data_IF_870829701267
#
_entry.id   IF_870829701267
#
_cell.length_a   1.000
_cell.length_b   1.000
_cell.length_c   1.000
_cell.angle_alpha   90.00
_cell.angle_beta   90.00
_cell.angle_gamma   90.00
#
_symmetry.space_group_name_H-M   'P 1'
#
loop_
_entity.id
_entity.type
_entity.pdbx_description
1 polymer ?
#
# COMPACT_ATOMS: atom_id res chain seq x y z
N UNK A 1 -16.13 -12.89 12.54
CA UNK A 1 -15.02 -12.72 11.40
C UNK A 1 -13.15 -12.57 11.13
N UNK A 2 -13.15 -13.27 10.72
CA UNK A 2 -11.65 -13.50 11.09
C UNK A 2 -10.80 -12.27 9.98
N UNK A 3 -9.24 -11.96 9.89
CA UNK A 3 -8.80 -11.15 9.12
C UNK A 3 -8.53 -12.38 7.79
N UNK A 4 -8.67 -13.19 7.80
CA UNK A 4 -8.11 -14.16 6.56
C UNK A 4 -9.92 -13.89 5.84
N UNK A 5 -11.17 -13.98 6.29
CA UNK A 5 -12.50 -13.50 6.17
C UNK A 5 -12.91 -12.54 5.63
N UNK A 6 -12.22 -11.48 6.44
CA UNK A 6 -12.26 -10.13 5.73
C UNK A 6 -11.55 -9.88 4.36
N UNK A 7 -10.27 -10.50 4.21
CA UNK A 7 -9.38 -10.48 2.91
C UNK A 7 -9.86 -11.32 1.71
N UNK A 8 -10.74 -12.21 2.08
CA UNK A 8 -11.39 -13.24 0.98
C UNK A 8 -12.39 -11.99 0.25
N UNK A 9 -12.96 -11.52 1.61
CA UNK A 9 -14.22 -10.51 1.28
C UNK A 9 -13.40 -9.29 0.44
N UNK A 10 -12.95 -8.87 0.56
CA UNK A 10 -11.47 -7.60 -0.31
C UNK A 10 -11.35 -8.21 -1.36
N UNK A 11 -10.64 -9.73 -1.31
CA UNK A 11 -10.10 -10.03 -3.08
C UNK A 11 -11.66 -10.79 -3.78
N UNK A 12 -12.97 -11.01 -3.12
CA UNK A 12 -14.16 -11.38 -4.26
C UNK A 12 -14.27 -10.23 -4.61
N UNK A 13 -14.75 -9.35 -4.25
CA UNK A 13 -15.34 -8.06 -4.28
C UNK A 13 -14.37 -7.57 -5.01
N UNK A 14 -12.82 -7.38 -5.43
CA UNK A 14 -12.15 -6.78 -6.25
C UNK A 14 -11.81 -7.30 -7.80
N UNK A 15 -12.21 -8.98 -7.70
CA UNK A 15 -12.11 -9.92 -9.06
C UNK A 15 -13.68 -9.71 -9.48
N UNK A 16 -14.39 -9.09 -8.94
CA UNK A 16 -15.89 -9.63 -8.87
C UNK A 16 -15.81 -7.69 -10.00
N UNK A 17 -15.00 -6.78 -10.01
CA UNK A 17 -15.00 -5.71 -10.45
C UNK A 17 -16.20 -4.71 -9.34
N UNK A 18 -16.06 -5.48 -8.00
CA UNK A 18 -16.88 -4.33 -7.15
C UNK A 18 -18.69 -4.82 -7.43
N UNK A 19 -18.38 -5.59 -7.91
CA UNK A 19 -19.93 -5.64 -8.80
C UNK A 19 -20.92 -4.61 -9.15
N UNK A 20 -19.41 -3.46 -10.08
CA UNK A 20 -20.12 -2.37 -10.62
C UNK A 20 -20.94 -2.62 -11.40
N UNK A 21 -21.91 -2.05 -11.82
CA UNK A 21 -23.31 -2.19 -13.09
C UNK A 21 -24.00 -3.79 -13.22
N UNK A 22 -24.15 -3.74 -11.75
CA UNK A 22 -24.78 -5.19 -11.76
C UNK A 22 -26.57 -4.57 -11.22
N UNK A 23 -27.04 -5.52 -11.71
CA UNK A 23 -28.39 -5.50 -11.24
C UNK A 23 -28.54 -6.06 -9.95
N UNK A 24 -30.49 -5.55 -9.46
CA UNK A 24 -30.70 -6.54 -8.31
C UNK A 24 -30.94 -7.75 -8.41
N UNK A 25 -31.25 -8.15 -9.38
CA UNK A 25 -31.18 -9.44 -9.64
C UNK A 25 -30.10 -10.31 -9.67
N UNK A 26 -28.88 -9.43 -10.32
CA UNK A 26 -27.89 -10.42 -10.41
C UNK A 26 -27.23 -10.13 -9.15
N UNK A 27 -27.34 -9.85 -8.23
CA UNK A 27 -26.92 -9.59 -7.01
C UNK A 27 -27.64 -10.82 -6.20
N UNK A 28 -29.34 -11.07 -6.19
CA UNK A 28 -30.39 -11.94 -5.73
C UNK A 28 -29.77 -13.30 -5.77
N UNK A 29 -29.68 -13.58 -7.38
CA UNK A 29 -29.53 -15.01 -8.09
C UNK A 29 -28.56 -15.68 -6.89
N UNK A 30 -29.00 -16.93 -6.51
CA UNK A 30 -28.30 -17.89 -6.19
C UNK A 30 -27.00 -18.35 -7.35
N UNK A 31 -27.44 -18.05 -8.66
CA UNK A 31 -26.30 -18.40 -9.75
C UNK A 31 -24.89 -17.85 -10.06
N UNK A 32 -24.68 -17.24 -9.11
CA UNK A 32 -23.46 -16.07 -8.59
C UNK A 32 -22.38 -17.06 -8.01
N UNK A 33 -22.93 -18.19 -7.21
CA UNK A 33 -22.02 -19.12 -6.21
C UNK A 33 -21.29 -18.25 -5.26
N UNK A 34 -21.64 -16.93 -5.52
CA UNK A 34 -20.51 -15.80 -4.56
C UNK A 34 -21.44 -15.59 -2.98
N UNK A 35 -20.61 -15.73 -2.00
CA UNK A 35 -21.24 -15.88 -1.14
C UNK A 35 -21.79 -14.75 -0.42
N UNK A 36 -23.37 -14.74 0.14
CA UNK A 36 -23.86 -13.84 0.55
C UNK A 36 -23.30 -12.35 1.40
N UNK A 37 -22.29 -12.30 2.22
CA UNK A 37 -21.44 -11.47 2.97
C UNK A 37 -20.40 -10.72 2.31
N UNK A 38 -20.48 -11.07 1.06
CA UNK A 38 -19.34 -10.71 0.07
C UNK A 38 -19.93 -9.50 -0.84
N UNK A 39 -21.43 -10.04 -1.42
CA UNK A 39 -22.10 -9.50 -2.04
C UNK A 39 -22.68 -7.57 -1.58
N UNK A 40 -22.45 -6.86 -2.04
CA UNK A 40 -23.44 -5.83 -1.97
C UNK A 40 -24.76 -5.78 -1.58
N UNK A 41 -25.69 -4.48 -0.30
CA UNK A 41 -27.01 -4.59 -0.05
C UNK A 41 -27.37 -3.68 -1.33
N UNK A 42 -26.95 -3.23 -2.17
CA UNK A 42 -27.11 -2.45 -3.44
C UNK A 42 -26.42 -2.17 -4.35
N UNK A 43 -27.13 -2.15 -5.54
CA UNK A 43 -26.37 -2.07 -6.91
C UNK A 43 -25.02 -0.99 -6.51
N UNK A 44 -24.39 -1.23 -7.13
CA UNK A 44 -23.19 -0.31 -6.90
C UNK A 44 -23.65 0.51 -8.67
N UNK A 45 -23.60 1.98 -8.81
CA UNK A 45 -23.47 2.48 -9.90
C UNK A 45 -21.95 3.38 -9.80
N UNK A 46 -21.48 3.56 -10.94
CA UNK A 46 -20.27 4.25 -11.40
C UNK A 46 -20.20 5.93 -9.87
N UNK A 47 -21.10 6.31 -10.01
CA UNK A 47 -21.36 7.81 -9.07
C UNK A 47 -20.50 7.15 -7.60
N UNK A 48 -21.34 6.29 -7.34
CA UNK A 48 -21.27 5.47 -5.61
C UNK A 48 -19.80 4.94 -5.65
N UNK A 49 -19.72 4.39 -6.54
CA UNK A 49 -18.50 3.32 -5.99
C UNK A 49 -17.05 4.61 -6.44
N UNK A 50 -17.22 5.63 -6.99
CA UNK A 50 -16.11 6.96 -7.20
C UNK A 50 -15.93 7.58 -5.89
N UNK A 51 -17.33 7.78 -5.05
CA UNK A 51 -16.91 8.42 -4.00
C UNK A 51 -17.00 7.42 -2.63
N UNK A 52 -16.81 6.42 -2.98
CA UNK A 52 -16.33 5.30 -1.69
C UNK A 52 -15.34 4.84 -1.74
N UNK A 53 -14.80 4.62 -2.99
CA UNK A 53 -13.74 3.66 -3.09
C UNK A 53 -12.31 4.41 -3.84
N UNK A 54 -11.59 4.82 -2.80
CA UNK A 54 -10.64 5.55 -3.76
C UNK A 54 -9.10 5.16 -4.37
N UNK A 55 -8.95 5.15 -5.27
CA UNK A 55 -8.07 5.09 -5.95
C UNK A 55 -6.85 4.11 -5.69
N UNK A 56 -5.98 4.59 -4.80
CA UNK A 56 -5.20 4.01 -3.83
C UNK A 56 -5.66 2.46 -3.43
N UNK A 57 -6.78 2.42 -2.85
CA UNK A 57 -7.91 1.45 -2.01
C UNK A 57 -8.00 0.31 -3.14
N UNK A 58 -8.03 0.55 -4.58
CA UNK A 58 -8.02 -0.26 -5.42
C UNK A 58 -6.91 -0.96 -5.68
N UNK A 59 -5.60 -0.07 -6.00
CA UNK A 59 -4.40 -0.71 -5.98
C UNK A 59 -3.82 -1.59 -5.13
N UNK A 60 -4.07 -0.98 -3.27
CA UNK A 60 -3.71 -1.87 -2.83
C UNK A 60 -4.55 -3.40 -2.47
N UNK A 61 -5.74 -2.92 -2.64
CA UNK A 61 -7.00 -4.48 -3.38
C UNK A 61 -6.11 -5.44 -4.29
N UNK A 62 -5.67 -4.98 -5.45
CA UNK A 62 -5.08 -5.37 -6.48
C UNK A 62 -3.86 -6.38 -6.01
N UNK A 63 -2.86 -5.86 -5.54
CA UNK A 63 -1.55 -6.31 -4.54
C UNK A 63 -2.02 -7.42 -3.57
N UNK A 64 -2.96 -6.96 -2.81
CA UNK A 64 -3.68 -8.42 -1.98
C UNK A 64 -4.42 -9.55 -2.74
N UNK A 65 -4.92 -9.32 -3.59
CA UNK A 65 -5.61 -10.27 -4.69
C UNK A 65 -4.69 -11.26 -5.11
N UNK A 66 -3.68 -10.39 -5.87
CA UNK A 66 -2.26 -10.97 -6.53
C UNK A 66 -1.95 -12.13 -5.50
N UNK A 67 -1.21 -11.75 -3.78
CA UNK A 67 -0.86 -12.52 -3.47
C UNK A 67 -1.39 -13.54 -2.59
N UNK A 68 -3.20 -13.50 -2.63
CA UNK A 68 -3.94 -14.35 -2.00
C UNK A 68 -4.23 -15.33 -3.36
N UNK A 69 -4.23 -15.15 -4.64
CA UNK A 69 -4.34 -16.31 -5.94
C UNK A 69 -2.98 -16.76 -6.13
N UNK A 70 -1.96 -16.36 -5.19
CA UNK A 70 -0.62 -17.15 -5.60
C UNK A 70 -0.36 -17.43 -4.39
N UNK A 71 -0.77 -18.01 -3.57
CA UNK A 71 -0.54 -18.68 -2.20
C UNK A 71 -1.71 -19.58 -2.45
N UNK A 72 -2.95 -19.61 -3.29
CA UNK A 72 -4.28 -20.93 -3.09
C UNK A 72 -4.07 -20.92 -4.59
N UNK A 73 -3.10 -20.79 -5.34
CA UNK A 73 -2.97 -21.90 -6.67
C UNK A 73 -2.80 -22.91 -6.31
N UNK A 74 -3.12 -23.85 -7.55
CA UNK A 74 -3.02 -25.28 -7.47
C UNK A 74 -1.44 -25.54 -7.46
N UNK A 75 -0.41 -25.12 -7.53
CA UNK A 75 1.18 -25.11 -7.69
C UNK A 75 1.42 -23.41 -6.45
N UNK A 76 1.11 -23.53 -5.28
CA UNK A 76 0.96 -22.01 -4.70
C UNK A 76 3.13 -21.71 -4.38
N UNK A 77 3.16 -20.47 -4.51
CA UNK A 77 4.87 -20.15 -4.33
C UNK A 77 5.06 -19.75 -2.95
N UNK A 78 5.83 -19.96 -2.17
CA UNK A 78 6.21 -20.32 -0.98
C UNK A 78 6.36 -18.92 -0.18
N UNK A 79 6.87 -17.89 -0.91
CA UNK A 79 6.42 -16.88 0.13
C UNK A 79 4.83 -16.18 0.08
N UNK A 80 4.00 -16.84 -0.64
CA UNK A 80 2.52 -16.23 -0.92
C UNK A 80 1.84 -17.41 -0.20
N UNK A 81 1.91 -18.39 0.32
CA UNK A 81 1.64 -19.69 1.46
C UNK A 81 1.93 -18.86 2.39
N UNK A 82 3.38 -18.29 2.71
CA UNK A 82 3.72 -18.20 4.17
C UNK A 82 2.73 -16.67 4.54
N UNK A 83 2.40 -16.12 3.43
CA UNK A 83 1.67 -14.64 3.71
C UNK A 83 0.00 -15.04 4.14
N UNK A 84 -0.09 -16.41 3.18
CA UNK A 84 -2.13 -16.76 3.70
C UNK A 84 -1.57 -17.31 5.40
N UNK A 85 -1.07 -18.13 5.87
CA UNK A 85 -0.50 -18.69 6.84
C UNK A 85 -0.53 -17.46 7.89
N UNK A 86 0.07 -16.50 7.79
CA UNK A 86 0.06 -15.20 8.09
C UNK A 86 -0.90 -14.43 8.60
N UNK A 87 -1.21 -14.37 7.45
CA UNK A 87 -3.25 -13.41 7.61
C UNK A 87 -3.91 -15.15 8.61
N UNK A 88 -3.80 -15.72 8.30
CA UNK A 88 -4.71 -17.33 9.16
C UNK A 88 -4.69 -17.13 10.52
N UNK A 89 -3.16 -17.42 10.82
CA UNK A 89 -2.75 -18.06 12.25
C UNK A 89 -2.90 -16.23 13.05
N UNK A 90 -3.19 -15.14 12.36
CA UNK A 90 -3.26 -13.66 13.38
C UNK A 90 -1.99 -13.09 13.53
N UNK A 91 -0.72 -13.70 13.08
CA UNK A 91 0.39 -13.04 12.97
C UNK A 91 -0.20 -11.60 12.37
N UNK A 92 -0.74 -11.40 11.21
CA UNK A 92 -1.38 -10.38 10.70
C UNK A 92 -2.57 -10.01 11.34
N UNK A 93 -2.43 -9.08 12.20
CA UNK A 93 -3.57 -8.66 13.33
C UNK A 93 -4.84 -7.64 12.20
N UNK A 94 -4.57 -7.32 10.91
CA UNK A 94 -5.64 -6.49 10.56
C UNK A 94 -5.08 -6.24 9.09
N UNK A 95 -6.69 -5.79 8.12
CA UNK A 95 -6.48 -5.75 6.60
C UNK A 95 -5.78 -4.74 6.50
N UNK A 96 -5.55 -3.73 6.79
CA UNK A 96 -4.40 -2.63 6.85
C UNK A 96 -3.26 -3.48 6.67
N UNK A 97 -3.15 -4.08 7.74
CA UNK A 97 -1.35 -4.66 7.65
C UNK A 97 -1.24 -5.63 6.79
N UNK A 98 -2.50 -6.40 6.35
CA UNK A 98 -2.67 -7.44 5.20
C UNK A 98 -2.21 -6.95 4.08
N UNK A 99 -3.09 -5.91 3.48
CA UNK A 99 -2.45 -5.05 2.30
C UNK A 99 -0.84 -4.16 2.29
N UNK A 100 -0.39 -3.81 2.82
CA UNK A 100 0.54 -3.57 3.21
C UNK A 100 1.80 -4.14 2.78
N UNK A 101 1.83 -5.72 4.01
CA UNK A 101 2.46 -6.93 3.49
C UNK A 101 2.45 -7.01 1.98
N UNK A 102 0.93 -7.62 1.84
CA UNK A 102 0.78 -7.79 0.35
C UNK A 102 1.69 -6.63 -0.92
N UNK A 103 1.42 -5.10 -0.56
CA UNK A 103 2.30 -4.27 -1.19
C UNK A 103 3.54 -4.43 -1.03
N UNK A 104 4.35 -5.04 0.12
CA UNK A 104 6.10 -5.28 -0.05
C UNK A 104 5.80 -6.84 -0.87
N UNK A 105 5.54 -7.66 -0.65
CA UNK A 105 5.48 -8.71 -1.63
C UNK A 105 4.98 -8.49 -3.18
N UNK A 106 4.30 -8.17 -3.11
CA UNK A 106 3.91 -7.30 -4.47
C UNK A 106 5.36 -6.57 -5.57
N UNK A 107 5.58 -5.88 -5.05
CA UNK A 107 7.21 -5.13 -5.15
C UNK A 107 8.40 -6.20 -5.56
N UNK A 108 8.52 -6.93 -4.77
CA UNK A 108 9.71 -8.44 -4.65
C UNK A 108 9.34 -9.10 -5.97
N UNK A 109 7.88 -9.63 -5.78
CA UNK A 109 7.81 -10.95 -7.05
C UNK A 109 7.00 -10.98 -7.97
N UNK A 110 6.57 -9.37 -8.20
CA UNK A 110 5.90 -9.17 -9.26
C UNK A 110 6.30 -8.69 -10.70
N UNK A 111 6.61 -9.55 -12.11
CA UNK A 111 6.90 -9.50 -12.88
C UNK A 111 6.38 -7.43 -13.04
N UNK A 112 5.46 -7.29 -13.13
CA UNK A 112 4.51 -5.96 -13.51
C UNK A 112 5.42 -4.84 -12.43
N UNK A 113 5.95 -4.81 -11.51
CA UNK A 113 6.15 -4.03 -10.60
C UNK A 113 8.15 -3.51 -11.44
N UNK A 114 7.98 -2.07 -11.58
CA UNK A 114 9.01 -1.06 -12.11
C UNK A 114 9.72 -0.37 -11.16
N UNK A 115 11.06 -1.13 -10.16
CA UNK A 115 11.38 -0.16 -9.61
C UNK A 115 11.86 1.33 -10.20
N UNK A 116 12.45 1.37 -11.47
CA UNK A 116 13.24 2.37 -12.27
C UNK A 116 11.69 3.28 -12.10
N UNK A 117 10.48 3.18 -12.25
CA UNK A 117 9.30 4.06 -12.40
C UNK A 117 9.08 4.62 -11.12
N UNK A 118 9.25 3.98 -9.91
CA UNK A 118 8.68 4.47 -8.41
C UNK A 118 9.67 5.40 -7.93
N UNK A 119 11.19 5.59 -8.58
CA UNK A 119 11.90 6.72 -8.32
C UNK A 119 11.83 7.88 -8.95
N UNK A 120 10.87 7.59 -10.19
CA UNK A 120 10.64 8.89 -11.22
C UNK A 120 9.69 10.03 -10.81
N UNK A 121 10.23 10.87 -10.05
CA UNK A 121 9.81 12.32 -9.65
C UNK A 121 8.78 12.46 -11.14
N UNK A 122 7.48 13.45 -11.46
CA UNK A 122 8.02 14.60 -11.93
C UNK A 122 8.13 15.58 -12.66
N UNK A 123 8.92 15.21 -13.84
CA UNK A 123 9.36 16.56 -14.04
C UNK A 123 8.51 17.47 -15.00
N UNK A 124 8.33 18.78 -14.78
CA UNK A 124 7.45 19.66 -14.45
C UNK A 124 7.83 20.33 -15.85
N UNK A 125 8.45 19.84 -17.23
CA UNK A 125 8.59 20.39 -18.44
C UNK A 125 8.18 19.39 -19.43
N UNK A 126 6.75 18.72 -18.72
CA UNK A 126 6.48 17.74 -19.80
C UNK A 126 6.75 15.87 -19.41
N UNK A 127 5.89 15.28 -18.60
CA UNK A 127 5.59 13.54 -18.88
C UNK A 127 7.56 13.04 -18.79
N UNK A 128 8.40 13.29 -18.86
CA UNK A 128 9.46 13.03 -19.16
C UNK A 128 10.72 12.81 -17.39
N UNK A 129 10.68 11.92 -16.76
CA UNK A 129 11.29 12.04 -15.44
C UNK A 129 12.66 12.33 -15.88
N UNK A 130 13.30 13.38 -15.24
CA UNK A 130 14.32 13.86 -14.82
C UNK A 130 15.33 13.06 -14.08
N UNK A 131 16.00 12.36 -14.16
CA UNK A 131 17.18 11.57 -12.39
C UNK A 131 17.69 12.84 -12.69
N UNK A 132 17.38 13.31 -11.02
CA UNK A 132 18.34 14.67 -10.75
C UNK A 132 20.01 13.44 -10.33
N UNK A 133 20.84 14.33 -11.06
CA UNK A 133 21.81 13.83 -10.85
C UNK A 133 23.02 14.53 -9.94
N UNK A 134 23.92 14.17 -8.86
CA UNK A 134 24.67 14.70 -8.28
C UNK A 134 25.72 15.70 -9.24
N UNK A 135 25.74 16.75 -8.90
CA UNK A 135 26.66 18.02 -9.92
C UNK A 135 28.40 17.20 -9.81
N UNK A 136 29.06 17.28 -10.67
CA UNK A 136 30.40 16.78 -10.76
C UNK A 136 31.03 16.98 -9.75
N UNK A 137 30.86 18.26 -9.29
CA UNK A 137 31.80 19.09 -8.17
C UNK A 137 31.24 18.95 -6.53
N UNK A 138 30.20 18.19 -6.40
CA UNK A 138 29.36 18.52 -5.77
C UNK A 138 29.63 17.37 -4.42
N UNK A 139 30.26 16.66 -3.07
CA UNK A 139 30.20 15.90 -2.54
C UNK A 139 29.39 15.30 -2.40
N UNK A 140 29.06 13.79 -1.45
CA UNK A 140 27.62 13.46 -1.25
C UNK A 140 27.57 14.63 0.00
N UNK A 141 27.74 15.16 0.48
CA UNK A 141 27.40 15.73 2.28
C UNK A 141 26.74 17.20 1.39
N UNK A 142 27.08 17.69 0.40
CA UNK A 142 26.81 18.94 -0.29
C UNK A 142 25.27 18.51 -1.15
N UNK A 143 25.44 17.51 -1.54
CA UNK A 143 24.41 17.04 -2.26
C UNK A 143 23.28 16.90 -1.43
N UNK A 144 23.25 16.22 -0.20
CA UNK A 144 22.13 15.86 0.70
C UNK A 144 21.67 17.35 1.19
N UNK A 145 22.62 18.36 1.67
CA UNK A 145 22.17 19.71 2.50
C UNK A 145 21.51 20.06 1.49
N UNK A 146 21.87 20.41 0.49
CA UNK A 146 20.93 20.94 -0.83
C UNK A 146 19.77 19.91 -0.89
N UNK A 147 19.43 19.14 -0.63
CA UNK A 147 18.45 18.11 -0.76
C UNK A 147 17.34 18.56 0.18
N UNK A 148 17.54 18.86 1.43
CA UNK A 148 17.38 18.86 2.53
C UNK A 148 16.51 20.43 2.22
N UNK A 149 17.54 21.15 1.58
CA UNK A 149 17.15 22.73 1.52
C UNK A 149 15.95 23.04 0.78
N UNK A 150 15.94 22.23 -0.80
CA UNK A 150 14.76 22.53 -1.58
C UNK A 150 13.80 21.93 -1.28
N UNK A 151 13.43 21.66 0.02
CA UNK A 151 11.85 20.69 0.38
C UNK A 151 11.76 22.75 0.60
N UNK A 152 10.10 22.60 0.02
CA UNK A 152 9.16 24.00 0.23
C UNK A 152 8.92 24.11 1.60
N UNK A 153 9.52 24.29 3.08
CA UNK A 153 9.01 24.64 3.92
C UNK A 153 7.87 25.27 4.08
N UNK A 154 6.55 24.44 4.60
CA UNK A 154 5.38 24.76 4.57
C UNK A 154 4.89 25.78 5.09
N UNK A 155 4.72 27.02 4.25
CA UNK A 155 3.90 28.85 5.12
C UNK A 155 3.04 27.48 5.89
N UNK A 156 3.64 28.47 7.37
CA UNK A 156 2.51 28.78 8.84
C UNK A 156 1.60 29.40 7.78
N UNK A 157 -0.12 29.00 7.66
CA UNK A 157 -0.95 29.84 8.07
C UNK A 157 -1.60 29.38 8.94
N UNK A 158 -1.44 30.91 10.01
CA UNK A 158 -2.23 31.18 11.27
C UNK A 158 -3.57 31.95 10.51
N UNK A 159 -4.44 31.49 10.59
CA UNK A 159 -5.89 31.84 10.95
C UNK A 159 -6.32 30.90 11.59
N UNK A 160 -7.10 31.60 12.74
CA UNK A 160 -8.05 30.85 13.85
C UNK A 160 -9.39 30.68 13.03
N UNK A 161 -10.06 29.91 13.45
CA UNK A 161 -11.35 28.97 13.78
C UNK A 161 -11.51 27.63 14.27
N UNK A 162 -12.14 27.86 15.51
CA UNK A 162 -12.65 26.21 16.68
C UNK A 162 -14.00 25.82 15.54
N UNK A 163 -13.78 24.64 15.40
CA UNK A 163 -14.23 23.29 16.17
C UNK A 163 -13.61 22.14 15.83
N UNK A 164 -14.17 21.05 16.54
CA UNK A 164 -13.67 19.82 16.97
C UNK A 164 -13.72 18.92 15.49
N UNK A 165 -12.47 18.50 15.41
CA UNK A 165 -12.29 17.05 15.62
C UNK A 165 -10.86 16.40 15.22
N UNK A 166 -10.68 15.19 15.55
CA UNK A 166 -9.25 14.60 14.94
C UNK A 166 -8.18 14.70 15.64
N UNK A 167 -7.41 14.51 16.63
CA UNK A 167 -6.15 13.88 16.76
C UNK A 167 -5.25 12.62 15.89
N UNK A 168 -4.90 13.16 15.23
CA UNK A 168 -4.34 12.29 14.07
C UNK A 168 -2.98 12.74 14.40
N UNK A 169 -2.05 11.71 15.32
CA UNK A 169 -1.04 11.64 15.46
C UNK A 169 -0.16 11.81 14.40
N UNK A 170 0.49 13.38 14.64
CA UNK A 170 1.94 13.75 13.99
C UNK A 170 3.16 12.41 14.51
N UNK A 171 3.22 11.19 14.28
CA UNK A 171 4.44 11.03 14.41
C UNK A 171 5.35 10.93 13.68
N UNK A 172 6.21 12.10 14.22
CA UNK A 172 7.21 12.98 13.17
C UNK A 172 8.16 11.64 12.44
N UNK A 173 8.21 11.88 11.23
CA UNK A 173 9.25 11.09 10.36
C UNK A 173 10.83 11.11 11.17
N UNK A 174 11.23 12.20 12.01
CA UNK A 174 12.04 12.00 13.13
C UNK A 174 12.08 10.93 13.77
N UNK A 175 11.21 10.32 14.06
CA UNK A 175 11.22 8.81 15.08
C UNK A 175 12.00 7.75 14.49
N UNK A 176 11.24 7.60 13.12
CA UNK A 176 11.34 6.89 12.32
C UNK A 176 13.05 6.57 11.51
N UNK A 177 13.70 7.87 11.31
CA UNK A 177 15.03 7.76 11.15
C UNK A 177 16.03 7.57 12.32
N UNK A 178 15.54 7.85 13.21
CA UNK A 178 16.38 7.05 14.39
C UNK A 178 16.54 5.37 14.68
N UNK A 179 15.13 4.63 14.10
CA UNK A 179 15.25 3.42 14.42
C UNK A 179 16.26 2.60 13.36
N UNK A 180 15.82 3.36 11.53
CA UNK A 180 16.63 2.31 11.31
C UNK A 180 18.23 2.85 11.51
N UNK A 181 19.05 3.74 12.09
CA UNK A 181 20.72 4.25 12.21
C UNK A 181 20.66 3.71 13.50
N UNK A 182 20.18 3.22 13.97
CA UNK A 182 20.19 1.85 15.67
C UNK A 182 20.25 0.78 15.27
N UNK A 183 19.50 0.02 13.91
CA UNK A 183 20.38 -1.06 13.81
C UNK A 183 21.51 -1.64 13.08
N UNK A 184 22.23 -0.23 12.11
CA UNK A 184 23.08 -0.83 11.36
C UNK A 184 24.22 -0.50 11.88
N UNK A 185 24.11 0.03 13.46
CA UNK A 185 25.47 0.47 14.28
C UNK A 185 25.32 -0.99 15.54
N UNK A 186 24.70 -1.73 15.56
CA UNK A 186 25.04 -3.38 16.51
C UNK A 186 25.50 -4.53 15.62
N UNK A 187 24.79 -4.71 14.47
CA UNK A 187 25.80 -5.50 13.40
C UNK A 187 26.45 -5.59 12.99
N UNK A 188 27.65 -4.14 13.04
CA UNK A 188 29.04 -3.38 12.61
C UNK A 188 29.66 -4.01 13.54
N UNK A 189 29.53 -4.30 15.11
CA UNK A 189 30.18 -4.31 16.22
C UNK A 189 30.06 -5.86 16.43
N UNK A 190 29.15 -6.47 16.26
CA UNK A 190 29.50 -8.30 15.90
C UNK A 190 30.73 -8.85 15.02
N UNK A 191 30.88 -8.18 14.08
CA UNK A 191 31.88 -8.70 12.65
C UNK A 191 33.00 -8.04 13.28
N UNK A 192 33.64 -7.18 14.30
CA UNK A 192 35.03 -6.88 14.37
C UNK A 192 35.07 -8.01 15.82
N UNK A 193 34.15 -8.52 16.48
CA UNK A 193 34.18 -9.92 17.83
C UNK A 193 35.08 -11.22 17.17
N UNK A 194 34.83 -11.53 16.02
CA UNK A 194 35.74 -12.85 15.58
C UNK A 194 37.01 -13.08 14.93
#
# INVERSE_FOLDING_TARGET
MSVLDRVHIIVTRHNNNYFMNWSTEQLSLDQANICAITRPLKPITDSSYKENIKKNEVTRNKKLAFCMAKGEAHDPEPWATQFVTDVSSGTIRSTTKAKDAATILWRQHSNSYDSKRAVQLPSEEAGHVVKRKRKSTETEYEYRKRRVAEIPSAKETDDTNADDTAAITTMSIKSFLKYTTSLGKKELKEDRRK
#
